data_IF_751441660291
#
_entry.id   IF_751441660291
#
_cell.length_a   1.000
_cell.length_b   1.000
_cell.length_c   1.000
_cell.angle_alpha   90.00
_cell.angle_beta   90.00
_cell.angle_gamma   90.00
#
_symmetry.space_group_name_H-M   'P 1'
#
loop_
_entity.id
_entity.type
_entity.pdbx_description
1 polymer ?
#
# COMPACT_ATOMS: atom_id res chain seq x y z
N UNK A 1 27.90 -39.96 -40.72
CA UNK A 1 27.83 -38.56 -41.01
C UNK A 1 26.69 -38.39 -40.39
N UNK A 2 26.86 -37.77 -38.55
CA UNK A 2 25.53 -37.57 -38.39
C UNK A 2 25.68 -35.95 -37.89
N UNK A 3 24.65 -35.93 -38.43
CA UNK A 3 23.81 -34.00 -37.97
C UNK A 3 23.55 -33.82 -36.53
N UNK A 4 23.90 -33.92 -35.27
CA UNK A 4 23.63 -33.43 -33.92
C UNK A 4 23.15 -31.96 -34.10
N UNK A 5 21.80 -31.91 -34.48
CA UNK A 5 21.02 -30.27 -33.81
C UNK A 5 20.85 -29.83 -32.22
N UNK A 6 21.38 -28.92 -32.49
CA UNK A 6 21.20 -28.51 -30.39
C UNK A 6 20.30 -27.17 -30.98
N UNK A 7 19.37 -27.47 -29.80
CA UNK A 7 18.02 -26.69 -29.71
C UNK A 7 18.42 -25.88 -28.58
N UNK A 8 18.10 -24.50 -28.63
CA UNK A 8 18.67 -23.52 -28.00
C UNK A 8 16.89 -23.73 -26.94
N UNK A 9 17.54 -23.49 -25.54
CA UNK A 9 16.76 -23.70 -24.50
C UNK A 9 16.08 -22.70 -24.34
N UNK A 10 14.61 -22.49 -25.05
CA UNK A 10 13.79 -21.24 -24.34
C UNK A 10 13.93 -20.32 -23.21
N UNK A 11 14.11 -19.43 -22.96
CA UNK A 11 14.11 -18.82 -21.88
C UNK A 11 12.93 -18.39 -21.45
N UNK A 12 12.29 -18.97 -20.45
CA UNK A 12 11.38 -18.84 -19.71
C UNK A 12 11.21 -17.63 -19.30
N UNK A 13 10.09 -16.72 -19.75
CA UNK A 13 10.02 -15.22 -19.76
C UNK A 13 9.02 -15.56 -18.17
N UNK A 14 9.30 -15.01 -17.18
CA UNK A 14 8.19 -15.10 -15.74
C UNK A 14 7.49 -13.88 -16.11
N UNK A 15 6.24 -14.63 -16.38
CA UNK A 15 4.43 -13.95 -16.14
C UNK A 15 5.18 -12.92 -15.37
N UNK A 16 4.76 -11.92 -15.67
CA UNK A 16 4.36 -10.60 -14.65
C UNK A 16 2.99 -11.12 -14.01
N UNK A 17 3.05 -11.27 -12.56
CA UNK A 17 1.55 -11.52 -12.13
C UNK A 17 1.05 -10.04 -12.53
N UNK A 18 -0.06 -9.84 -13.50
CA UNK A 18 -1.35 -8.87 -13.44
C UNK A 18 -1.56 -8.51 -12.21
N UNK A 19 -1.28 -9.15 -11.03
CA UNK A 19 -1.86 -9.11 -9.59
C UNK A 19 -1.49 -7.95 -8.69
N UNK A 20 -1.90 -6.59 -8.74
CA UNK A 20 -1.25 -5.68 -7.90
C UNK A 20 -0.85 -6.13 -6.23
N UNK A 21 0.15 -5.55 -5.59
CA UNK A 21 0.65 -6.16 -4.48
C UNK A 21 -0.15 -4.87 -3.58
N UNK A 22 -0.87 -5.72 -2.56
CA UNK A 22 -1.79 -4.40 -1.50
C UNK A 22 -0.77 -4.73 -0.15
N UNK A 23 -0.52 -3.51 0.55
CA UNK A 23 0.29 -3.00 1.75
C UNK A 23 -0.51 -2.48 2.45
N UNK A 24 -1.23 -2.75 3.76
CA UNK A 24 -2.16 -2.06 4.87
C UNK A 24 -1.59 -1.85 5.41
N UNK A 25 -1.57 -0.42 5.74
CA UNK A 25 -1.10 0.22 6.69
C UNK A 25 -1.87 0.74 7.90
N UNK A 26 -1.94 0.18 9.29
CA UNK A 26 -2.89 0.79 10.36
C UNK A 26 -1.74 1.32 11.51
N UNK A 27 -2.35 2.50 11.82
CA UNK A 27 -1.80 2.91 13.17
C UNK A 27 -2.59 2.94 14.36
N UNK A 28 -2.16 2.47 15.22
CA UNK A 28 -3.15 2.63 16.06
C UNK A 28 -3.64 3.93 17.18
N UNK A 29 -4.10 4.34 17.62
CA UNK A 29 -4.65 5.71 18.39
C UNK A 29 -4.38 7.26 17.47
N UNK A 30 -4.58 6.65 16.50
CA UNK A 30 -4.13 8.11 15.19
C UNK A 30 -5.28 8.73 15.38
N UNK A 31 -5.21 10.35 15.73
CA UNK A 31 -6.51 10.90 16.18
C UNK A 31 -6.66 11.89 14.29
N UNK A 32 -8.34 11.84 13.74
CA UNK A 32 -8.54 12.52 12.45
C UNK A 32 -7.43 13.48 12.32
N UNK A 33 -7.12 14.56 13.16
CA UNK A 33 -6.45 15.86 12.80
C UNK A 33 -4.94 16.09 13.40
N UNK A 34 -4.27 14.75 13.19
CA UNK A 34 -3.00 14.64 13.80
C UNK A 34 -2.26 14.39 12.71
N UNK A 35 -2.79 14.26 11.51
CA UNK A 35 -2.05 14.63 10.06
C UNK A 35 -2.16 16.01 9.47
N UNK A 36 -0.94 16.30 8.90
CA UNK A 36 -0.52 17.66 7.92
C UNK A 36 -1.25 17.74 6.89
N UNK A 37 -1.57 16.46 6.04
CA UNK A 37 -3.01 16.52 5.26
C UNK A 37 -4.16 16.88 5.60
N UNK A 38 -4.72 16.92 7.20
CA UNK A 38 -5.93 16.60 7.61
C UNK A 38 -5.83 18.44 8.18
N UNK A 39 -4.74 19.49 8.56
CA UNK A 39 -4.69 20.32 8.66
C UNK A 39 -3.97 20.61 9.76
N UNK A 40 -3.33 19.95 10.84
CA UNK A 40 -2.35 20.19 11.77
C UNK A 40 -1.55 21.12 11.32
N UNK A 41 -0.33 21.93 11.88
CA UNK A 41 0.74 22.46 11.76
C UNK A 41 2.11 22.10 12.75
N UNK A 42 1.86 21.28 13.88
CA UNK A 42 2.87 21.19 14.56
C UNK A 42 3.74 19.70 14.60
N UNK A 43 3.04 18.95 14.24
CA UNK A 43 3.70 17.25 14.11
C UNK A 43 4.00 17.29 12.11
N UNK A 44 5.30 17.18 11.96
CA UNK A 44 5.70 17.03 10.51
C UNK A 44 5.48 15.50 10.10
N UNK A 45 4.54 15.57 9.19
CA UNK A 45 3.84 13.89 8.16
C UNK A 45 4.56 13.82 7.24
N UNK A 46 5.20 14.42 6.65
CA UNK A 46 5.80 14.47 4.84
C UNK A 46 5.45 13.33 4.38
N UNK A 47 5.59 12.45 4.58
CA UNK A 47 5.20 10.74 4.03
C UNK A 47 3.83 10.16 3.89
N UNK A 48 3.13 11.18 4.93
CA UNK A 48 1.82 10.71 4.67
C UNK A 48 0.95 11.62 3.81
N UNK A 49 1.55 12.84 3.73
CA UNK A 49 1.46 13.83 2.97
C UNK A 49 1.24 14.10 2.18
N UNK A 50 2.47 13.24 1.09
CA UNK A 50 2.54 12.70 0.23
C UNK A 50 1.31 12.04 -0.18
N UNK A 51 1.73 10.27 0.72
CA UNK A 51 0.29 9.67 -0.18
C UNK A 51 -1.01 10.02 0.10
N UNK A 52 -1.38 11.24 0.32
CA UNK A 52 -2.00 11.46 0.34
C UNK A 52 -3.13 12.74 -0.35
N UNK A 53 -1.78 13.43 -1.41
CA UNK A 53 -1.70 13.82 -2.63
C UNK A 53 -1.57 13.24 -3.90
N UNK A 54 -0.81 12.10 -3.86
CA UNK A 54 -0.76 10.90 -4.79
C UNK A 54 -2.29 9.96 -4.92
N UNK A 55 -2.47 10.46 -3.83
CA UNK A 55 -3.99 8.88 -4.15
C UNK A 55 -5.13 9.57 -3.51
N UNK A 56 -6.32 8.92 -2.82
CA UNK A 56 -7.71 9.09 -2.62
C UNK A 56 -7.34 9.43 -0.97
N UNK A 57 -8.36 10.71 -0.12
CA UNK A 57 -8.37 10.46 1.48
C UNK A 57 -9.57 10.65 1.50
N UNK A 58 -10.29 9.59 2.19
CA UNK A 58 -11.89 9.88 2.85
C UNK A 58 -12.22 10.40 4.34
N UNK A 59 -12.50 11.76 4.18
CA UNK A 59 -12.78 12.62 5.33
C UNK A 59 -13.79 11.98 5.73
N UNK A 60 -14.42 11.20 6.00
CA UNK A 60 -15.42 10.55 6.68
C UNK A 60 -15.70 9.00 6.81
N UNK A 61 -14.38 8.48 7.52
CA UNK A 61 -13.81 7.24 7.53
C UNK A 61 -14.05 7.05 9.15
N UNK A 62 -14.88 6.09 9.51
CA UNK A 62 -14.93 6.13 11.06
C UNK A 62 -14.57 4.66 11.20
N UNK A 63 -14.17 4.24 12.60
CA UNK A 63 -14.02 2.96 12.77
C UNK A 63 -15.76 2.22 13.34
N UNK A 64 -15.42 0.91 13.51
CA UNK A 64 -16.45 -0.02 14.04
C UNK A 64 -17.12 0.20 15.41
N UNK A 65 -15.71 0.75 16.00
CA UNK A 65 -15.68 0.93 17.71
C UNK A 65 -14.51 1.49 18.28
N UNK A 66 -14.82 2.50 18.84
CA UNK A 66 -13.75 3.50 19.52
C UNK A 66 -12.38 2.56 20.43
N UNK A 67 -12.68 1.10 20.52
CA UNK A 67 -11.07 0.16 20.98
C UNK A 67 -10.51 -0.17 20.13
N UNK A 68 -9.08 -0.01 20.43
CA UNK A 68 -8.83 -0.96 19.76
C UNK A 68 -8.77 -2.71 19.04
N UNK A 69 -9.14 -3.38 19.98
CA UNK A 69 -9.08 -4.51 19.73
C UNK A 69 -10.92 -4.99 19.03
N UNK A 70 -12.33 -4.34 19.25
CA UNK A 70 -13.04 -4.38 18.83
C UNK A 70 -13.13 -3.75 17.15
N UNK A 71 -12.36 -3.04 17.00
CA UNK A 71 -12.46 -2.19 15.66
C UNK A 71 -11.41 -2.62 14.94
N UNK A 72 -10.96 -4.07 15.24
CA UNK A 72 -10.27 -5.06 14.20
C UNK A 72 -10.45 -6.28 14.26
N UNK A 73 -11.56 -6.44 15.01
CA UNK A 73 -12.14 -8.09 15.20
C UNK A 73 -13.65 -8.34 13.80
#
# INVERSE_FOLDING_TARGET
>A
MTWSLSFPAAARAEAKTDRPNIVFILADDLGYRELGCFGQEKIRTPNLDRLAKQGMRLTQHYAGNAVCAPSRC
#
